data_IF_752599883867
#
_entry.id   IF_752599883867
#
_cell.length_a   1.000
_cell.length_b   1.000
_cell.length_c   1.000
_cell.angle_alpha   90.00
_cell.angle_beta   90.00
_cell.angle_gamma   90.00
#
_symmetry.space_group_name_H-M   'P 1'
#
loop_
_entity.id
_entity.type
_entity.pdbx_description
1 polymer ?
#
# COMPACT_ATOMS: atom_id res chain seq x y z
N UNK A 1 -19.69 1.87 4.63
CA UNK A 1 -18.90 2.56 3.35
C UNK A 1 -18.29 1.23 3.21
N UNK A 2 -17.10 1.30 1.83
CA UNK A 2 -16.85 0.24 1.22
C UNK A 2 -15.10 0.90 1.11
N UNK A 3 -14.27 -0.06 1.94
CA UNK A 3 -12.71 0.46 1.76
C UNK A 3 -12.28 -0.37 1.15
N UNK A 4 -11.01 -0.30 -0.01
CA UNK A 4 -9.96 -0.76 -0.46
C UNK A 4 -9.05 -0.67 0.14
N UNK A 5 -8.22 -1.44 0.83
CA UNK A 5 -6.80 -1.67 1.00
C UNK A 5 -6.09 -2.05 0.01
N UNK A 6 -4.88 -1.70 -0.51
CA UNK A 6 -4.32 -2.18 -1.51
C UNK A 6 -2.61 -2.35 -0.92
N UNK A 7 -1.96 -3.49 -1.20
CA UNK A 7 -0.61 -3.45 -1.11
C UNK A 7 0.06 -4.79 -1.71
N UNK A 8 1.08 -4.05 -1.83
CA UNK A 8 2.44 -5.00 -2.98
C UNK A 8 2.08 -6.46 -2.60
N UNK A 9 2.16 -6.39 -0.93
CA UNK A 9 2.21 -8.21 -0.52
C UNK A 9 1.30 -8.22 0.69
N UNK A 10 0.59 -9.35 0.93
CA UNK A 10 -0.43 -9.74 1.77
C UNK A 10 0.06 -11.40 2.81
N UNK A 11 -0.94 -11.66 3.28
CA UNK A 11 -0.41 -12.52 3.63
C UNK A 11 -0.27 -13.99 2.28
N UNK A 12 0.05 -14.88 2.66
CA UNK A 12 1.28 -15.31 4.24
C UNK A 12 2.14 -15.05 4.77
N UNK A 13 2.52 -14.09 3.96
CA UNK A 13 3.91 -13.42 4.37
C UNK A 13 3.45 -12.43 5.54
N UNK A 14 3.95 -12.71 6.63
CA UNK A 14 3.83 -11.97 7.69
C UNK A 14 5.04 -10.72 7.99
N UNK A 15 4.36 -9.34 8.08
CA UNK A 15 5.33 -8.66 8.54
C UNK A 15 4.13 -7.08 9.12
N UNK A 16 4.94 -6.15 9.97
CA UNK A 16 4.51 -5.14 10.23
C UNK A 16 3.35 -4.38 9.18
N UNK A 17 3.33 -4.87 8.06
CA UNK A 17 2.03 -4.07 7.10
C UNK A 17 1.21 -5.17 6.94
N UNK A 18 1.21 -6.21 6.96
CA UNK A 18 0.01 -6.99 6.89
C UNK A 18 -0.20 -7.57 8.15
N UNK A 19 0.31 -7.04 9.48
CA UNK A 19 -0.78 -7.28 10.70
C UNK A 19 -1.62 -6.27 10.85
N UNK A 20 -0.92 -4.74 10.77
CA UNK A 20 -1.55 -3.46 10.29
C UNK A 20 -2.91 -3.93 9.54
N UNK A 21 -2.89 -3.87 8.47
CA UNK A 21 -3.45 -4.10 7.14
C UNK A 21 -4.87 -5.17 7.79
N UNK A 22 -4.24 -6.65 8.23
CA UNK A 22 -5.44 -7.47 9.10
C UNK A 22 -6.19 -6.50 10.05
N UNK A 23 -5.05 -6.56 10.96
CA UNK A 23 -6.13 -5.64 12.20
C UNK A 23 -6.93 -4.29 11.80
N UNK A 24 -6.73 -3.54 11.05
CA UNK A 24 -7.46 -2.21 10.73
C UNK A 24 -8.93 -2.93 9.65
N UNK A 25 -8.53 -4.41 8.94
CA UNK A 25 -9.26 -5.01 8.50
C UNK A 25 -10.93 -5.25 9.62
N UNK A 26 -10.56 -5.45 10.32
CA UNK A 26 -11.04 -6.39 11.28
C UNK A 26 -11.52 -5.29 12.05
N UNK A 27 -11.30 -3.91 12.75
CA UNK A 27 -11.76 -3.15 13.59
C UNK A 27 -13.21 -2.16 12.26
N UNK A 28 -12.27 -2.05 11.08
CA UNK A 28 -13.34 -1.26 10.23
C UNK A 28 -15.01 -1.83 9.97
N UNK A 29 -14.83 -3.15 9.96
CA UNK A 29 -15.70 -4.47 9.65
C UNK A 29 -16.28 -4.09 10.91
N UNK A 30 -16.24 -4.26 11.92
CA UNK A 30 -16.54 -4.33 13.30
C UNK A 30 -17.13 -3.13 13.22
N UNK A 31 -16.74 -1.78 12.81
CA UNK A 31 -17.99 -0.43 12.98
C UNK A 31 -18.81 -0.46 11.60
N UNK A 32 -19.13 -1.80 10.95
CA UNK A 32 -20.21 -1.91 9.99
C UNK A 32 -19.49 -1.33 8.57
N UNK A 33 -18.54 -1.31 8.49
CA UNK A 33 -17.63 -0.69 6.84
C UNK A 33 -17.45 -2.50 6.63
N UNK A 34 -17.66 -2.21 4.65
CA UNK A 34 -17.15 -3.43 4.04
C UNK A 34 -16.00 -2.72 3.48
N UNK A 35 -14.62 -4.13 4.27
CA UNK A 35 -13.25 -4.17 3.79
C UNK A 35 -13.33 -4.95 2.63
N UNK A 36 -12.57 -4.74 1.61
CA UNK A 36 -11.39 -5.56 0.73
C UNK A 36 -10.24 -5.55 0.86
N UNK A 37 -9.18 -5.96 0.62
CA UNK A 37 -8.16 -6.28 0.18
C UNK A 37 -7.86 -6.54 -1.06
N UNK A 38 -6.50 -5.68 -1.75
CA UNK A 38 -6.05 -6.01 -3.21
C UNK A 38 -4.52 -5.97 -3.44
N UNK A 39 -4.63 -7.58 -3.31
CA UNK A 39 -2.75 -7.66 -3.76
C UNK A 39 -3.05 -8.67 -4.62
N UNK A 40 -1.12 -9.07 -4.61
CA UNK A 40 -0.38 -9.28 -5.87
C UNK A 40 -0.46 -11.34 -4.87
N UNK A 41 -0.37 -12.03 -5.97
CA UNK A 41 0.15 -13.44 -6.14
C UNK A 41 -0.88 -14.18 -6.55
N UNK A 42 -0.65 -15.69 -5.98
CA UNK A 42 -1.64 -16.74 -6.59
C UNK A 42 -2.99 -16.50 -6.10
N UNK A 43 -4.14 -16.40 -7.34
CA UNK A 43 -5.55 -15.71 -7.33
C UNK A 43 -6.18 -17.31 -6.90
N UNK A 44 -5.55 -18.24 -6.76
CA UNK A 44 -6.12 -19.67 -6.06
C UNK A 44 -5.93 -19.78 -4.94
N UNK A 45 -4.87 -19.09 -4.25
CA UNK A 45 -4.51 -18.95 -2.77
C UNK A 45 -5.56 -18.92 -2.12
N UNK A 46 -6.01 -20.38 -0.49
CA UNK A 46 -6.96 -20.32 -0.07
C UNK A 46 -6.84 -19.10 1.41
N UNK A 47 -7.35 -17.68 0.78
CA UNK A 47 -7.12 -17.03 2.29
C UNK A 47 -8.26 -17.42 3.06
N UNK A 48 -7.83 -17.11 4.54
CA UNK A 48 -8.44 -17.42 5.57
C UNK A 48 -9.49 -16.25 5.65
N UNK A 49 -9.07 -15.15 5.11
CA UNK A 49 -9.88 -13.79 5.45
C UNK A 49 -10.80 -13.38 4.30
N UNK A 50 -12.12 -13.43 4.22
CA UNK A 50 -12.76 -13.09 3.04
C UNK A 50 -12.54 -11.85 2.66
N UNK A 51 -12.83 -11.56 1.25
CA UNK A 51 -12.51 -10.30 0.62
C UNK A 51 -11.09 -9.84 0.51
N UNK A 52 -10.18 -10.91 0.44
CA UNK A 52 -9.26 -10.69 -0.54
C UNK A 52 -9.17 -11.25 -1.68
N UNK A 53 -8.66 -10.05 -2.52
CA UNK A 53 -8.67 -10.45 -3.86
C UNK A 53 -7.42 -10.02 -4.46
N UNK A 54 -6.69 -11.26 -4.96
CA UNK A 54 -5.52 -11.50 -5.28
C UNK A 54 -5.59 -11.20 -6.63
N UNK A 55 -4.06 -10.56 -7.34
CA UNK A 55 -3.81 -10.43 -8.62
C UNK A 55 -2.92 -10.86 -9.08
N UNK A 56 -2.82 -12.06 -10.40
CA UNK A 56 -1.48 -12.63 -10.56
C UNK A 56 -0.28 -11.94 -11.09
N UNK A 57 0.69 -12.47 -10.45
CA UNK A 57 1.52 -11.93 -10.34
C UNK A 57 2.91 -12.10 -10.97
N UNK A 58 4.10 -12.16 -10.97
CA UNK A 58 5.41 -12.61 -11.10
C UNK A 58 6.29 -13.15 -9.72
N UNK A 59 6.27 -14.02 -9.30
CA UNK A 59 7.13 -14.19 -7.51
C UNK A 59 8.71 -13.18 -8.48
N UNK A 60 8.88 -12.74 -7.24
CA UNK A 60 9.80 -11.80 -6.63
C UNK A 60 10.94 -13.44 -6.07
N UNK A 61 11.70 -13.75 -6.56
CA UNK A 61 12.75 -15.04 -5.95
C UNK A 61 11.80 -15.81 -4.77
N UNK A 62 12.58 -15.59 -3.49
CA UNK A 62 12.10 -16.65 -2.40
C UNK A 62 11.05 -15.22 -1.66
N UNK A 63 10.90 -13.94 -1.59
CA UNK A 63 11.14 -13.01 -0.97
C UNK A 63 8.86 -13.20 -0.51
N UNK A 64 8.07 -13.36 -0.88
CA UNK A 64 6.72 -13.63 -1.22
C UNK A 64 6.28 -11.93 -1.82
N UNK A 65 7.33 -11.53 -2.17
CA UNK A 65 6.46 -10.39 -3.26
C UNK A 65 6.48 -10.68 -4.77
N UNK A 66 5.49 -10.37 -5.26
CA UNK A 66 4.80 -10.64 -6.94
C UNK A 66 4.83 -9.41 -7.50
N UNK A 67 5.59 -9.64 -8.62
CA UNK A 67 5.73 -8.18 -9.45
C UNK A 67 4.30 -8.11 -10.15
N UNK A 68 3.26 -7.58 -10.48
CA UNK A 68 2.40 -7.06 -11.25
C UNK A 68 1.91 -5.84 -11.63
N UNK A 69 1.96 -5.12 -13.16
CA UNK A 69 1.44 -4.08 -13.87
C UNK A 69 -0.05 -3.67 -13.83
N UNK A 70 -0.64 -4.59 -13.22
CA UNK A 70 -2.08 -4.29 -13.45
C UNK A 70 -3.09 -5.20 -12.43
N UNK A 71 -4.09 -5.01 -12.17
CA UNK A 71 -5.52 -6.14 -11.32
C UNK A 71 -5.86 -6.41 -12.27
N UNK A 72 -6.46 -7.52 -12.03
CA UNK A 72 -7.38 -8.69 -12.76
C UNK A 72 -8.71 -8.01 -13.06
N UNK A 73 -9.24 -8.84 -13.95
CA UNK A 73 -10.96 -8.40 -14.18
C UNK A 73 -11.19 -8.07 -12.67
N UNK A 74 -11.71 -8.81 -11.74
CA UNK A 74 -12.48 -8.70 -10.43
C UNK A 74 -12.08 -7.92 -9.66
N UNK A 75 -10.79 -7.24 -9.45
CA UNK A 75 -10.01 -6.37 -8.69
C UNK A 75 -10.64 -5.34 -9.24
N UNK A 76 -10.64 -5.01 -10.66
CA UNK A 76 -10.65 -3.75 -11.61
C UNK A 76 -12.06 -3.31 -11.51
N UNK A 77 -13.08 -4.14 -11.41
CA UNK A 77 -14.34 -4.25 -11.07
C UNK A 77 -15.11 -3.43 -9.59
N UNK A 78 -13.61 -4.29 -8.70
CA UNK A 78 -14.12 -4.01 -7.45
C UNK A 78 -13.71 -2.69 -7.05
N UNK A 79 -12.49 -2.49 -7.04
CA UNK A 79 -11.86 -1.28 -7.31
C UNK A 79 -12.79 -0.09 -7.75
N UNK A 80 -13.62 -0.05 -8.48
CA UNK A 80 -14.65 0.87 -9.37
C UNK A 80 -15.77 1.30 -8.06
N UNK A 81 -15.87 0.23 -6.83
CA UNK A 81 -17.12 0.70 -6.46
C UNK A 81 -16.65 0.52 -4.89
N UNK A 82 -15.41 1.30 -4.54
CA UNK A 82 -14.99 1.53 -3.26
C UNK A 82 -15.77 3.09 -3.51
N UNK A 83 -15.52 3.66 -2.00
CA UNK A 83 -15.92 4.75 -1.36
C UNK A 83 -14.47 5.69 -0.68
N UNK A 84 -13.55 5.01 -1.16
CA UNK A 84 -12.29 5.26 -0.79
C UNK A 84 -10.77 4.17 -0.77
N UNK A 85 -10.06 4.31 -1.12
CA UNK A 85 -9.33 3.50 -1.24
C UNK A 85 -7.47 3.89 -0.45
N UNK A 86 -7.08 3.00 0.44
CA UNK A 86 -6.25 3.28 1.62
C UNK A 86 -4.92 1.87 1.18
N UNK A 87 -3.54 2.78 0.45
CA UNK A 87 -2.76 2.29 -0.23
C UNK A 87 -1.51 2.48 1.18
N UNK A 88 -0.58 0.92 1.08
CA UNK A 88 -0.16 0.75 2.12
C UNK A 88 1.51 0.60 1.15
N UNK A 89 1.72 0.53 0.11
CA UNK A 89 3.19 0.25 -0.69
C UNK A 89 2.57 1.72 -1.65
N UNK A 90 3.91 2.60 -2.20
CA UNK A 90 3.66 3.87 -3.01
C UNK A 90 3.85 3.26 -4.29
N UNK A 91 4.43 1.90 -4.50
CA UNK A 91 4.86 1.48 -5.60
C UNK A 91 4.05 0.70 -6.81
N UNK A 92 3.49 -0.79 -6.60
CA UNK A 92 3.20 -1.51 -7.77
C UNK A 92 1.37 -0.82 -7.33
N UNK A 93 0.95 -1.15 -6.09
CA UNK A 93 -0.15 -1.35 -5.73
C UNK A 93 -0.45 0.50 -5.84
N UNK A 94 0.34 1.20 -5.07
CA UNK A 94 0.10 2.66 -5.41
C UNK A 94 0.02 3.38 -6.32
N UNK A 95 0.64 2.97 -7.70
CA UNK A 95 0.25 3.47 -8.84
C UNK A 95 -0.67 2.54 -9.58
N UNK A 96 -1.09 1.40 -9.11
CA UNK A 96 -2.50 1.06 -9.82
C UNK A 96 -3.16 1.66 -9.13
N UNK A 97 -3.60 2.57 -7.70
CA UNK A 97 -4.86 3.44 -7.06
C UNK A 97 -4.33 4.52 -8.20
N UNK A 98 -3.85 5.30 -8.67
CA UNK A 98 -3.57 6.16 -9.16
C UNK A 98 -4.34 6.13 -10.65
N UNK A 99 -3.89 5.03 -10.74
CA UNK A 99 -4.60 4.84 -12.45
C UNK A 99 -5.98 4.48 -12.63
N UNK A 100 -6.37 4.06 -11.25
CA UNK A 100 -7.70 3.02 -11.43
C UNK A 100 -8.76 4.09 -10.56
N UNK A 101 -8.62 4.54 -9.51
CA UNK A 101 -9.15 5.47 -8.54
C UNK A 101 -9.20 6.63 -9.10
N UNK A 102 -8.26 7.42 -9.21
CA UNK A 102 -8.20 8.54 -9.17
C UNK A 102 -8.84 9.39 -10.30
N UNK A 103 -9.16 8.69 -11.80
CA UNK A 103 -9.93 9.14 -12.66
C UNK A 103 -11.16 9.06 -12.71
N UNK A 104 -11.62 8.55 -11.24
CA UNK A 104 -13.03 7.96 -10.94
C UNK A 104 -13.46 9.22 -9.94
N UNK A 105 -12.61 9.98 -9.30
CA UNK A 105 -12.89 10.78 -7.61
C UNK A 105 -13.01 10.27 -6.80
N UNK A 106 -12.10 8.72 -6.72
CA UNK A 106 -11.98 7.28 -5.86
C UNK A 106 -11.03 8.42 -4.82
N UNK A 107 -10.88 8.62 -3.48
CA UNK A 107 -10.36 9.19 -2.70
C UNK A 107 -9.29 8.13 -2.39
N UNK A 108 -7.66 8.55 -1.89
CA UNK A 108 -7.00 8.28 -2.29
C UNK A 108 -5.98 8.35 -0.80
N UNK A 109 -5.63 7.35 0.23
CA UNK A 109 -5.41 7.42 1.69
C UNK A 109 -3.87 6.72 1.23
N UNK A 110 -2.74 7.08 1.61
CA UNK A 110 -1.72 6.10 1.93
C UNK A 110 -1.17 7.02 3.32
N UNK A 111 -0.48 5.37 3.64
CA UNK A 111 0.05 5.23 5.28
C UNK A 111 1.72 4.61 4.64
N UNK A 112 2.52 5.91 4.70
CA UNK A 112 3.86 5.73 4.46
C UNK A 112 4.46 4.81 5.87
N UNK A 113 4.22 3.19 5.90
CA UNK A 113 4.91 2.42 7.07
C UNK A 113 6.38 2.21 7.14
N UNK A 114 7.68 2.33 5.88
CA UNK A 114 8.27 2.24 5.96
C UNK A 114 9.53 3.18 5.98
N UNK A 115 10.61 3.28 6.17
CA UNK A 115 11.75 4.38 6.19
C UNK A 115 12.30 3.35 4.67
N UNK A 116 11.69 4.43 3.46
CA UNK A 116 12.38 3.69 2.02
C UNK A 116 13.65 4.63 2.04
N UNK A 117 13.97 5.31 2.45
CA UNK A 117 15.58 5.46 2.41
C UNK A 117 16.58 4.68 2.90
N UNK A 118 15.81 3.60 3.62
CA UNK A 118 16.94 2.88 4.55
C UNK A 118 17.03 1.38 3.89
N UNK A 119 15.70 1.13 2.44
CA UNK A 119 15.78 0.19 2.03
C UNK A 119 15.63 0.02 0.81
N UNK A 120 15.87 1.14 0.03
CA UNK A 120 15.98 1.34 -1.20
C UNK A 120 16.71 0.07 -2.17
N UNK A 121 17.59 -0.58 -1.54
CA UNK A 121 18.08 -1.66 -2.16
C UNK A 121 17.34 -2.97 -2.28
N UNK A 122 16.25 -2.74 -1.33
CA UNK A 122 15.77 -3.95 -1.37
C UNK A 122 14.42 -3.86 -2.17
N UNK A 123 13.60 -2.78 -2.37
CA UNK A 123 12.81 -2.51 -3.44
C UNK A 123 13.49 -2.25 -4.77
N UNK A 124 14.88 -1.95 -4.92
CA UNK A 124 15.21 -1.97 -6.40
C UNK A 124 16.29 -2.76 -6.58
N UNK A 125 16.33 -4.21 -6.36
CA UNK A 125 17.82 -5.17 -6.32
C UNK A 125 18.35 -4.76 -7.89
N UNK A 126 19.78 -4.61 -7.41
CA UNK A 126 20.64 -4.49 -8.87
C UNK A 126 20.51 -3.21 -9.33
N UNK A 127 19.80 -2.04 -9.14
CA UNK A 127 20.35 -0.58 -9.04
C UNK A 127 21.50 -0.51 -7.96
N UNK A 128 22.14 0.32 -8.40
CA UNK A 128 23.47 1.10 -7.43
C UNK A 128 22.69 1.80 -6.38
N UNK A 129 23.09 2.14 -5.29
CA UNK A 129 22.60 2.64 -3.73
C UNK A 129 22.04 4.26 -4.24
N UNK A 130 23.23 5.08 -4.67
CA UNK A 130 22.83 6.53 -4.86
C UNK A 130 21.80 6.19 -6.40
N UNK A 131 21.43 5.51 -6.87
CA UNK A 131 20.34 5.70 -7.93
C UNK A 131 18.70 5.25 -7.50
N UNK A 132 19.03 4.46 -6.40
CA UNK A 132 17.90 4.09 -5.87
C UNK A 132 17.28 4.90 -4.48
N UNK A 133 18.48 5.32 -4.31
CA UNK A 133 17.67 6.76 -3.21
C UNK A 133 17.11 7.66 -3.88
N UNK A 134 18.18 8.07 -5.06
CA UNK A 134 17.66 9.42 -6.02
C UNK A 134 16.45 9.24 -6.44
N UNK A 135 16.47 8.10 -7.25
CA UNK A 135 14.66 7.42 -8.00
C UNK A 135 13.92 7.48 -6.65
N UNK A 136 13.85 7.14 -5.75
CA UNK A 136 13.26 7.08 -4.73
C UNK A 136 12.68 8.88 -3.84
N UNK A 137 13.48 9.81 -3.82
CA UNK A 137 13.34 10.83 -3.48
C UNK A 137 12.60 11.73 -4.58
N UNK A 138 12.74 11.58 -5.75
CA UNK A 138 12.26 11.96 -7.00
C UNK A 138 10.54 11.32 -6.66
N UNK A 139 10.44 9.63 -6.64
CA UNK A 139 8.83 9.61 -7.16
C UNK A 139 8.10 9.72 -5.67
N UNK A 140 8.28 9.69 -4.40
CA UNK A 140 7.93 9.17 -3.37
C UNK A 140 6.99 11.27 -2.63
N UNK A 141 7.75 11.89 -3.21
CA UNK A 141 7.04 13.33 -3.11
C UNK A 141 5.83 13.38 -4.30
N UNK A 142 6.20 13.00 -5.51
CA UNK A 142 5.28 12.74 -6.37
C UNK A 142 3.93 12.15 -6.35
N UNK A 143 4.04 11.00 -5.75
CA UNK A 143 3.19 10.03 -5.20
C UNK A 143 2.28 10.80 -4.27
N UNK A 144 3.17 11.05 -2.83
CA UNK A 144 2.31 11.30 -2.02
C UNK A 144 1.09 12.76 -2.69
N UNK A 145 1.57 13.44 -3.21
CA UNK A 145 1.09 15.03 -3.64
C UNK A 145 -0.12 14.19 -4.52
N UNK A 146 0.09 12.70 -5.13
CA UNK A 146 -1.57 12.84 -5.46
C UNK A 146 -2.28 11.96 -4.61
N UNK A 147 -1.93 11.55 -3.46
CA UNK A 147 -2.90 11.23 -2.44
C UNK A 147 -3.89 12.33 -1.90
N UNK A 148 -4.98 12.05 -1.77
CA UNK A 148 -5.59 12.78 -0.61
C UNK A 148 -5.56 13.02 1.06
N UNK A 149 -4.80 11.93 1.35
CA UNK A 149 -4.21 12.10 2.65
C UNK A 149 -3.10 11.26 2.73
N UNK A 150 -2.00 11.94 2.83
CA UNK A 150 -0.69 11.02 3.61
C UNK A 150 -0.91 10.52 5.12
N UNK A 151 -0.19 9.87 5.91
CA UNK A 151 -0.33 9.29 7.00
C UNK A 151 1.07 8.57 7.02
N UNK A 152 1.42 9.05 8.71
CA UNK A 152 2.96 8.61 9.25
C UNK A 152 2.22 7.88 10.51
N UNK A 153 3.33 6.43 10.70
CA UNK A 153 3.30 6.25 12.10
C UNK A 153 4.07 6.57 13.28
N UNK A 154 4.67 7.42 13.08
CA UNK A 154 5.61 8.50 13.68
C UNK A 154 5.82 9.61 13.54
N UNK A 155 6.55 10.13 14.36
CA UNK A 155 6.99 11.96 14.04
C UNK A 155 8.13 11.75 13.19
N UNK A 156 9.27 10.38 13.78
CA UNK A 156 10.19 10.60 13.07
C UNK A 156 9.93 9.73 11.59
N UNK A 157 8.93 9.13 11.25
CA UNK A 157 8.78 9.40 9.87
C UNK A 157 8.61 10.73 9.16
N UNK A 158 7.44 11.27 9.93
CA UNK A 158 7.15 12.45 9.18
C UNK A 158 8.19 13.32 8.76
N UNK A 159 9.02 13.51 9.62
CA UNK A 159 10.08 14.26 9.53
C UNK A 159 10.91 13.48 7.96
N UNK A 160 11.10 12.22 7.71
CA UNK A 160 11.81 12.03 6.82
C UNK A 160 10.88 12.29 5.82
N UNK A 161 9.94 12.20 5.47
CA UNK A 161 8.81 12.83 4.33
C UNK A 161 8.77 14.15 4.23
N UNK A 162 8.92 14.36 5.30
CA UNK A 162 9.09 16.16 4.91
C UNK A 162 10.61 16.41 4.00
N UNK A 163 11.63 15.64 4.81
CA UNK A 163 13.07 15.68 4.08
C UNK A 163 13.15 16.01 2.44
N UNK A 164 12.06 15.23 2.04
CA UNK A 164 11.71 14.78 0.80
C UNK A 164 10.38 15.72 0.20
N UNK A 165 10.29 16.70 0.05
CA UNK A 165 9.85 17.62 0.16
C UNK A 165 7.75 17.23 0.41
N UNK A 166 7.72 16.50 0.87
CA UNK A 166 6.02 16.07 1.22
C UNK A 166 5.68 17.09 2.61
N UNK A 167 4.87 18.08 2.38
CA UNK A 167 4.33 18.91 3.26
C UNK A 167 3.46 18.54 4.27
N UNK A 168 2.32 17.82 3.70
CA UNK A 168 1.09 17.51 4.32
C UNK A 168 0.80 16.19 4.44
N UNK A 169 1.38 15.81 5.69
CA UNK A 169 1.89 14.60 6.35
C UNK A 169 0.99 14.68 7.80
N UNK A 170 -0.09 14.01 8.15
CA UNK A 170 -0.71 14.02 9.01
C UNK A 170 -0.08 12.51 9.99
N UNK A 171 0.09 12.99 11.36
CA UNK A 171 0.87 11.50 12.17
C UNK A 171 -0.28 10.68 12.93
N UNK A 172 -0.08 9.54 12.63
CA UNK A 172 -1.63 8.46 13.71
C UNK A 172 -0.49 7.56 14.14
N UNK A 173 -0.54 7.71 15.60
CA UNK A 173 0.33 6.82 16.35
C UNK A 173 -0.34 5.84 16.34
N UNK A 174 0.22 4.32 16.09
CA UNK A 174 -0.48 3.27 16.03
C UNK A 174 -0.05 2.90 17.68
N UNK A 175 -0.93 2.95 18.53
CA UNK A 175 -0.93 2.44 20.00
C UNK A 175 -0.50 1.05 20.05
N UNK A 176 0.31 0.70 20.37
CA UNK A 176 0.78 -1.01 20.57
C UNK A 176 -0.16 -1.22 21.41
N UNK A 177 -1.52 -2.16 21.31
CA UNK A 177 -1.98 -2.93 22.35
C UNK A 177 -1.32 -4.38 22.77
N UNK A 178 -0.49 -4.41 23.47
CA UNK A 178 -0.06 -5.26 24.53
C UNK A 178 -1.33 -5.85 24.80
#
# INVERSE_FOLDING_TARGET
>A
MRIGMLADVYKPHVSGITIYISLNKKYLEALGHEVFIFTFGDEDYPDEEKKVIRSQGLPLLDTGYYISFRYNQQARRLLRTMDVVHVHHPFLSGTLAQHYCRPRGIPIIFTNHTRYDLYAQAYLPGLPEAFGETALQAYLPSFCRSCDLVISPSQGVKEVLRSFGVLAVRVVLFLRLW
#
